data_IF_858659426469
#
_entry.id   IF_858659426469
#
_cell.length_a   1.000
_cell.length_b   1.000
_cell.length_c   1.000
_cell.angle_alpha   90.00
_cell.angle_beta   90.00
_cell.angle_gamma   90.00
#
_symmetry.space_group_name_H-M   'P 1'
#
loop_
_entity.id
_entity.type
_entity.pdbx_description
1 polymer ?
#
# COMPACT_ATOMS: atom_id res chain seq x y z
N UNK A 1 -42.23 64.98 -2.94
CA UNK A 1 -41.72 63.86 -1.81
C UNK A 1 -40.78 63.19 -2.72
N UNK A 2 -39.80 62.71 -3.08
CA UNK A 2 -39.43 61.87 -4.31
C UNK A 2 -38.56 60.84 -3.64
N UNK A 3 -39.05 59.73 -3.33
CA UNK A 3 -38.40 58.02 -2.91
C UNK A 3 -37.83 57.57 -3.32
N UNK A 4 -36.50 57.94 -2.90
CA UNK A 4 -35.25 56.84 -4.01
C UNK A 4 -35.23 55.27 -3.70
N UNK A 5 -35.89 54.34 -4.40
CA UNK A 5 -35.82 53.12 -4.51
C UNK A 5 -33.99 52.44 -4.86
N UNK A 6 -33.64 51.72 -3.36
CA UNK A 6 -31.97 51.82 -3.33
C UNK A 6 -32.51 49.98 -3.79
N UNK A 7 -32.13 50.18 -5.01
CA UNK A 7 -31.39 48.16 -5.45
C UNK A 7 -30.13 48.00 -5.01
N UNK A 8 -30.64 46.30 -3.80
CA UNK A 8 -29.02 46.14 -3.20
C UNK A 8 -28.65 44.93 -4.34
N UNK A 9 -27.81 45.00 -5.00
CA UNK A 9 -28.02 43.86 -5.93
C UNK A 9 -26.61 42.74 -5.18
N UNK A 10 -27.36 41.16 -4.34
CA UNK A 10 -26.38 40.40 -4.35
C UNK A 10 -26.15 39.65 -5.32
N UNK A 11 -24.30 39.90 -5.16
CA UNK A 11 -23.48 39.48 -6.03
C UNK A 11 -22.85 38.11 -5.35
N UNK A 12 -23.67 37.04 -5.53
CA UNK A 12 -23.30 35.60 -5.18
C UNK A 12 -22.15 35.09 -5.66
N UNK A 13 -20.88 35.50 -4.91
CA UNK A 13 -19.84 34.83 -5.68
C UNK A 13 -19.80 32.93 -5.41
N UNK A 14 -19.88 32.60 -6.77
CA UNK A 14 -19.90 31.24 -6.91
C UNK A 14 -18.52 30.73 -6.73
N UNK A 15 -17.68 30.23 -5.50
CA UNK A 15 -16.40 29.82 -5.00
C UNK A 15 -16.69 28.35 -6.17
N UNK A 16 -16.46 27.81 -7.35
CA UNK A 16 -16.03 26.95 -7.82
C UNK A 16 -14.51 25.97 -6.87
N UNK A 17 -14.73 25.14 -5.86
CA UNK A 17 -13.98 24.74 -5.48
C UNK A 17 -13.46 23.41 -6.41
N UNK A 18 -12.34 23.52 -7.23
CA UNK A 18 -11.77 22.51 -8.14
C UNK A 18 -11.41 22.18 -7.28
N UNK A 19 -11.98 20.67 -7.23
CA UNK A 19 -11.80 19.29 -6.78
C UNK A 19 -10.91 18.75 -8.10
N UNK A 20 -9.21 19.16 -7.52
CA UNK A 20 -8.34 18.07 -8.30
C UNK A 20 -8.86 16.85 -8.17
N UNK A 21 -9.32 16.37 -9.15
CA UNK A 21 -9.35 14.62 -9.10
C UNK A 21 -8.14 14.01 -8.49
N UNK A 22 -8.05 12.99 -8.08
CA UNK A 22 -6.90 12.12 -7.06
C UNK A 22 -6.26 11.82 -8.62
N UNK A 23 -4.89 11.65 -8.27
CA UNK A 23 -4.06 11.61 -9.36
C UNK A 23 -4.80 9.92 -9.71
N UNK A 24 -4.84 9.36 -11.06
CA UNK A 24 -5.09 8.14 -11.30
C UNK A 24 -3.61 7.29 -11.01
N UNK A 25 -3.80 6.68 -9.88
CA UNK A 25 -2.48 5.64 -9.75
C UNK A 25 -2.51 4.25 -10.22
N UNK A 26 -3.44 4.12 -11.43
CA UNK A 26 -3.38 2.91 -11.77
C UNK A 26 -2.32 2.43 -12.52
N UNK A 27 -1.15 2.29 -11.82
CA UNK A 27 0.27 1.87 -12.39
C UNK A 27 0.76 0.78 -11.28
N UNK A 28 1.60 0.30 -11.81
CA UNK A 28 2.07 -1.32 -11.56
C UNK A 28 3.42 -1.22 -10.28
N UNK A 29 3.40 0.40 -10.38
CA UNK A 29 4.29 0.54 -9.01
C UNK A 29 4.14 0.41 -7.41
N UNK A 30 5.64 0.00 -6.74
CA UNK A 30 5.63 -0.62 -5.40
C UNK A 30 6.17 0.61 -5.13
N UNK A 31 5.84 1.57 -4.26
CA UNK A 31 6.21 2.47 -3.70
C UNK A 31 7.07 2.47 -2.24
N UNK A 32 7.94 2.63 -1.62
CA UNK A 32 8.48 2.43 -0.22
C UNK A 32 7.58 3.12 0.98
N UNK A 33 6.73 2.43 1.54
CA UNK A 33 6.29 2.87 2.90
C UNK A 33 4.80 3.90 2.21
N UNK A 34 4.51 3.77 1.06
CA UNK A 34 3.43 4.40 0.50
C UNK A 34 1.86 3.78 -0.11
N UNK A 35 2.62 3.15 -1.13
CA UNK A 35 1.28 2.19 -1.86
C UNK A 35 2.04 0.72 -2.62
N UNK A 36 1.03 -0.01 -2.88
CA UNK A 36 1.25 -1.12 -4.26
C UNK A 36 0.22 -0.40 -5.38
N UNK A 37 0.04 0.26 -6.70
CA UNK A 37 -0.48 0.18 -7.86
C UNK A 37 -1.67 1.54 -6.89
N UNK A 38 -2.47 1.00 -7.00
CA UNK A 38 -3.81 2.25 -6.15
C UNK A 38 -3.91 1.77 -5.13
N UNK A 39 -3.04 0.92 -4.33
CA UNK A 39 -3.34 0.90 -2.76
C UNK A 39 -2.54 1.64 -1.73
N UNK A 40 -3.06 2.92 -1.18
CA UNK A 40 -2.05 3.24 -0.23
C UNK A 40 -2.30 3.07 1.29
N UNK A 41 -1.08 3.24 1.71
CA UNK A 41 -1.37 3.07 3.19
C UNK A 41 -1.35 4.44 3.82
N UNK A 42 -2.75 3.95 4.57
CA UNK A 42 -3.52 5.30 5.46
C UNK A 42 -4.87 5.12 4.71
N UNK A 43 -5.09 4.34 3.78
CA UNK A 43 -6.35 4.41 3.05
C UNK A 43 -7.40 3.95 3.65
N UNK A 44 -8.60 4.46 3.62
CA UNK A 44 -9.93 4.11 4.75
C UNK A 44 -10.53 2.52 3.75
N UNK A 45 -10.63 1.78 4.46
CA UNK A 45 -11.13 0.12 4.63
C UNK A 45 -12.41 0.47 3.79
N UNK A 46 -13.49 1.41 3.75
CA UNK A 46 -14.46 1.27 3.09
C UNK A 46 -14.02 1.90 1.40
N UNK A 47 -12.86 2.78 1.05
CA UNK A 47 -12.14 3.08 0.34
C UNK A 47 -11.39 2.41 -0.57
N UNK A 48 -10.92 1.21 0.15
CA UNK A 48 -10.06 -0.03 -0.04
C UNK A 48 -11.51 -1.06 -1.04
N UNK A 49 -12.14 -1.27 -0.13
CA UNK A 49 -12.90 -2.23 -0.96
C UNK A 49 -13.77 -1.77 -2.07
N UNK A 50 -14.22 -0.42 -2.19
CA UNK A 50 -14.85 0.22 -2.47
C UNK A 50 -14.07 -0.14 -4.25
N UNK A 51 -12.44 0.48 -4.33
CA UNK A 51 -11.61 0.28 -5.10
C UNK A 51 -11.36 -1.35 -5.85
N UNK A 52 -11.42 -2.28 -4.63
CA UNK A 52 -10.85 -3.76 -4.80
C UNK A 52 -11.88 -4.56 -5.18
N UNK A 53 -13.48 -4.07 -4.72
CA UNK A 53 -14.40 -5.18 -4.69
C UNK A 53 -14.49 -6.14 -3.72
N UNK A 54 -14.81 -7.10 -3.56
CA UNK A 54 -14.74 -8.16 -2.54
C UNK A 54 -13.80 -8.96 -2.06
N UNK A 55 -13.16 -9.43 -1.10
CA UNK A 55 -12.17 -10.04 -0.77
C UNK A 55 -12.52 -11.66 -1.00
N UNK A 56 -11.68 -12.24 -1.68
CA UNK A 56 -11.81 -13.22 -1.20
C UNK A 56 -11.80 -14.29 0.14
N UNK A 57 -10.74 -14.00 0.51
CA UNK A 57 -10.73 -14.53 1.91
C UNK A 57 -10.20 -13.26 2.76
N UNK A 58 -10.93 -13.44 4.16
CA UNK A 58 -10.40 -12.21 5.55
C UNK A 58 -9.94 -13.24 6.63
N UNK A 59 -9.17 -13.00 7.20
CA UNK A 59 -8.70 -13.67 8.78
C UNK A 59 -8.14 -12.27 9.19
N UNK A 60 -8.77 -12.40 10.95
CA UNK A 60 -8.74 -11.56 11.95
C UNK A 60 -6.86 -11.68 11.96
N UNK A 61 -6.38 -10.36 12.34
CA UNK A 61 -4.60 -10.77 12.90
C UNK A 61 -4.75 -10.96 14.44
N UNK A 62 -3.95 -12.00 14.54
CA UNK A 62 -4.26 -12.10 16.45
C UNK A 62 -3.57 -11.03 17.01
N UNK A 63 -3.96 -11.07 18.38
CA UNK A 63 -4.00 -10.18 19.06
C UNK A 63 -3.82 -8.61 18.83
N UNK A 64 -4.65 -7.99 18.18
CA UNK A 64 -5.27 -6.67 16.97
C UNK A 64 -6.77 -6.71 16.82
N UNK A 65 -7.01 -5.39 16.48
CA UNK A 65 -8.76 -5.16 16.33
C UNK A 65 -8.40 -5.55 14.59
N UNK A 66 -7.28 -5.84 13.58
CA UNK A 66 -7.19 -5.66 12.46
C UNK A 66 -7.57 -6.79 11.90
N UNK A 67 -7.60 -6.87 10.54
CA UNK A 67 -8.17 -7.94 9.67
C UNK A 67 -6.88 -7.87 8.53
N UNK A 68 -7.07 -9.31 7.84
CA UNK A 68 -6.16 -9.27 6.95
C UNK A 68 -7.51 -9.61 5.97
N UNK A 69 -6.93 -9.21 4.82
CA UNK A 69 -7.81 -9.12 3.35
C UNK A 69 -7.09 -9.61 2.08
N UNK A 70 -7.77 -10.70 1.53
CA UNK A 70 -6.73 -11.19 0.46
C UNK A 70 -7.66 -10.65 -0.96
N UNK A 71 -6.94 -10.38 -2.13
CA UNK A 71 -7.94 -10.09 -3.33
C UNK A 71 -7.56 -11.15 -4.16
N UNK A 72 -8.00 -10.91 -5.05
CA UNK A 72 -7.48 -11.97 -6.39
C UNK A 72 -6.07 -11.61 -7.03
N UNK A 73 -5.26 -12.17 -7.70
CA UNK A 73 -3.88 -11.96 -8.01
C UNK A 73 -3.12 -11.83 -7.21
N UNK A 74 -3.43 -12.17 -5.63
CA UNK A 74 -2.13 -12.40 -4.77
C UNK A 74 -1.64 -10.80 -3.82
N UNK A 75 -2.58 -9.75 -4.08
CA UNK A 75 -2.92 -8.80 -3.07
C UNK A 75 -3.50 -9.30 -1.82
N UNK A 76 -2.75 -8.90 -1.01
CA UNK A 76 -3.14 -9.04 0.72
C UNK A 76 -3.02 -7.54 1.29
N UNK A 77 -3.37 -7.56 2.13
CA UNK A 77 -3.87 -5.61 2.96
C UNK A 77 -4.17 -5.95 4.05
N UNK A 78 -3.68 -5.69 5.66
CA UNK A 78 -4.26 -5.90 6.62
C UNK A 78 -4.80 -4.46 6.87
N UNK A 79 -5.41 -4.12 7.50
CA UNK A 79 -6.45 -3.08 7.88
C UNK A 79 -7.87 -2.89 9.21
N UNK A 80 -7.21 -2.03 9.68
CA UNK A 80 -8.22 -1.99 10.88
C UNK A 80 -9.40 -1.13 10.00
N UNK A 81 -9.04 -0.09 10.63
CA UNK A 81 -10.06 1.24 9.90
C UNK A 81 -9.35 2.25 8.62
N UNK A 82 -8.51 1.70 8.41
CA UNK A 82 -7.15 2.33 7.14
C UNK A 82 -6.30 0.97 7.21
N UNK A 83 -5.80 0.92 5.56
CA UNK A 83 -4.56 0.05 5.51
C UNK A 83 -3.32 0.61 6.14
N UNK A 84 -2.62 -0.54 6.77
CA UNK A 84 -1.02 -0.36 7.39
C UNK A 84 -0.11 -0.97 6.44
N UNK A 85 -0.62 -2.56 5.74
CA UNK A 85 0.49 -2.77 5.25
C UNK A 85 -0.33 -3.52 4.25
N UNK A 86 0.47 -3.83 2.97
CA UNK A 86 0.21 -3.95 1.30
C UNK A 86 1.46 -5.28 1.24
N UNK A 87 1.10 -6.27 0.65
CA UNK A 87 1.53 -7.20 -0.08
C UNK A 87 1.10 -8.02 -1.67
N UNK A 88 2.04 -8.04 -1.94
CA UNK A 88 1.91 -8.89 -3.31
C UNK A 88 2.62 -9.72 -3.59
N UNK A 89 2.02 -10.70 -4.47
CA UNK A 89 2.65 -11.76 -4.92
C UNK A 89 2.47 -11.90 -6.57
N UNK A 90 2.35 -10.82 -7.29
CA UNK A 90 1.93 -10.34 -8.56
C UNK A 90 3.62 -10.01 -8.90
N UNK A 91 3.44 -10.15 -10.03
CA UNK A 91 4.92 -9.86 -10.70
C UNK A 91 4.70 -8.66 -11.48
N UNK A 92 3.76 -8.33 -11.73
CA UNK A 92 3.21 -6.88 -12.50
C UNK A 92 3.86 -5.87 -11.26
N UNK A 93 3.54 -6.12 -10.02
CA UNK A 93 4.01 -5.00 -9.18
C UNK A 93 5.36 -5.14 -9.15
N UNK A 94 6.23 -4.06 -9.50
CA UNK A 94 7.50 -3.71 -9.04
C UNK A 94 8.10 -2.47 -8.20
N UNK A 95 9.51 -2.05 -7.87
CA UNK A 95 9.79 -0.84 -7.31
C UNK A 95 10.26 -0.24 -8.96
N UNK A 96 10.60 0.86 -8.69
CA UNK A 96 11.36 1.82 -9.52
C UNK A 96 12.22 0.99 -10.38
N UNK A 97 13.43 0.57 -9.17
CA UNK A 97 14.40 -0.20 -9.65
C UNK A 97 14.04 -1.70 -10.16
N UNK A 98 12.67 -2.34 -10.21
CA UNK A 98 12.60 -3.72 -10.38
C UNK A 98 12.30 -4.27 -9.62
N UNK A 99 12.79 -4.35 -8.80
CA UNK A 99 12.48 -5.57 -7.79
C UNK A 99 11.39 -5.55 -7.41
N UNK A 100 10.72 -7.06 -7.73
CA UNK A 100 9.26 -7.93 -7.87
C UNK A 100 9.31 -9.04 -7.31
N UNK A 101 8.18 -9.41 -7.24
CA UNK A 101 7.63 -11.42 -6.83
C UNK A 101 8.49 -12.03 -8.42
N UNK A 102 8.92 -13.22 -8.40
CA UNK A 102 9.91 -13.80 -9.15
C UNK A 102 11.64 -13.02 -9.24
N UNK A 103 11.70 -12.08 -9.14
CA UNK A 103 13.55 -11.67 -9.12
C UNK A 103 14.11 -12.37 -7.95
N UNK A 104 15.38 -12.32 -8.81
CA UNK A 104 16.77 -13.25 -7.57
C UNK A 104 16.98 -12.44 -7.01
N UNK A 105 17.00 -13.18 -5.55
CA UNK A 105 17.31 -12.76 -4.27
C UNK A 105 18.80 -11.72 -4.54
N UNK A 106 19.59 -12.17 -5.08
CA UNK A 106 20.68 -11.18 -5.30
C UNK A 106 20.68 -9.45 -5.61
N UNK A 107 19.57 -9.61 -7.15
CA UNK A 107 19.27 -8.75 -7.31
C UNK A 107 18.56 -7.44 -6.32
N UNK A 108 17.37 -8.12 -5.79
CA UNK A 108 16.78 -7.33 -4.81
C UNK A 108 17.57 -6.72 -3.83
N UNK A 109 18.69 -7.54 -3.20
CA UNK A 109 19.52 -7.37 -1.89
C UNK A 109 20.73 -5.85 -2.53
N UNK A 110 20.71 -6.60 -3.95
CA UNK A 110 21.88 -5.36 -4.63
C UNK A 110 21.24 -3.89 -4.34
N UNK A 111 19.86 -3.86 -5.17
CA UNK A 111 19.07 -2.52 -5.30
C UNK A 111 18.98 -2.08 -4.01
N UNK A 112 18.46 -2.69 -2.49
CA UNK A 112 17.72 -2.27 -1.97
C UNK A 112 18.61 -1.66 -0.50
N UNK A 113 20.05 -2.78 -0.72
CA UNK A 113 21.19 -2.74 -0.17
C UNK A 113 21.22 -3.55 1.28
N UNK A 114 21.83 -3.80 2.32
CA UNK A 114 21.45 -4.11 4.16
C UNK A 114 20.10 -4.04 4.98
N UNK A 115 19.28 -5.20 4.34
CA UNK A 115 18.53 -4.97 4.98
C UNK A 115 18.55 -4.31 6.58
N UNK A 116 17.39 -3.92 7.38
CA UNK A 116 17.42 -3.43 8.80
C UNK A 116 17.53 -4.93 9.51
N UNK A 117 16.52 -5.77 8.78
CA UNK A 117 16.42 -7.25 9.82
C UNK A 117 16.39 -8.24 8.45
N UNK A 118 16.06 -9.66 8.88
CA UNK A 118 16.45 -10.76 8.13
C UNK A 118 15.92 -11.89 9.37
N UNK A 119 14.83 -12.60 8.99
CA UNK A 119 13.63 -13.67 9.72
C UNK A 119 13.48 -14.57 8.88
N UNK A 120 14.49 -15.77 9.71
CA UNK A 120 14.55 -17.07 8.45
C UNK A 120 13.01 -17.76 9.48
N UNK A 121 12.15 -17.98 8.12
CA UNK A 121 11.14 -18.87 8.54
C UNK A 121 11.30 -20.39 7.62
N UNK A 122 10.33 -21.12 8.11
CA UNK A 122 10.61 -22.63 7.70
C UNK A 122 11.12 -22.60 5.69
N UNK A 123 9.98 -22.05 4.72
CA UNK A 123 9.84 -22.21 3.62
C UNK A 123 10.03 -20.70 2.72
N UNK A 124 10.56 -19.80 3.70
CA UNK A 124 10.70 -18.26 3.45
C UNK A 124 12.07 -17.78 4.22
N UNK A 125 12.87 -16.62 3.77
CA UNK A 125 13.58 -15.76 4.43
C UNK A 125 12.99 -14.30 4.04
N UNK A 126 12.78 -13.79 5.08
CA UNK A 126 11.70 -12.29 4.98
C UNK A 126 13.65 -11.53 5.30
N UNK A 127 13.63 -10.03 4.18
CA UNK A 127 14.46 -9.15 4.55
C UNK A 127 13.65 -8.15 4.39
N UNK A 128 13.73 -7.06 5.58
CA UNK A 128 13.05 -6.18 6.12
C UNK A 128 14.07 -5.17 5.92
N UNK A 129 13.63 -3.50 5.51
CA UNK A 129 14.21 -2.20 5.16
C UNK A 129 13.78 -1.56 5.56
N UNK A 130 12.46 -1.73 6.40
CA UNK A 130 11.76 -0.88 7.40
C UNK A 130 10.44 -0.47 6.88
N UNK A 131 10.43 0.31 5.78
CA UNK A 131 9.23 0.40 4.88
C UNK A 131 8.80 -0.46 3.58
N UNK A 132 9.83 -1.16 3.22
CA UNK A 132 9.55 -2.34 2.11
C UNK A 132 10.21 -3.65 2.98
N UNK A 133 9.60 -4.58 2.56
CA UNK A 133 10.50 -5.71 2.82
C UNK A 133 9.78 -6.75 1.88
N UNK A 134 10.99 -7.91 1.75
CA UNK A 134 10.11 -8.95 0.78
C UNK A 134 10.81 -10.02 1.09
N UNK A 135 10.38 -11.29 0.86
CA UNK A 135 10.02 -12.68 1.19
C UNK A 135 10.91 -13.65 0.39
N UNK A 136 11.44 -14.15 0.34
CA UNK A 136 12.38 -15.12 -0.65
C UNK A 136 12.40 -16.73 -0.58
N UNK A 137 11.77 -17.73 -1.22
CA UNK A 137 11.95 -18.69 -1.30
C UNK A 137 13.49 -19.56 -0.89
N UNK A 138 12.99 -20.20 0.04
CA UNK A 138 14.85 -20.69 0.79
C UNK A 138 15.19 -22.03 -0.44
N UNK A 139 14.15 -22.41 -1.29
CA UNK A 139 14.55 -23.16 -2.08
C UNK A 139 15.63 -23.33 -3.44
N UNK A 140 14.61 -21.73 -4.11
CA UNK A 140 14.42 -21.10 -5.29
C UNK A 140 15.59 -20.26 -5.22
N UNK A 141 15.75 -19.11 -3.99
CA UNK A 141 16.13 -17.80 -3.88
C UNK A 141 15.34 -17.12 -4.69
N UNK A 142 14.25 -16.86 -5.06
CA UNK A 142 13.38 -16.00 -5.71
C UNK A 142 12.75 -15.49 -4.58
N UNK A 143 12.51 -14.12 -4.86
CA UNK A 143 11.40 -12.97 -4.54
C UNK A 143 9.97 -13.45 -4.64
N UNK A 144 9.12 -14.00 -3.50
CA UNK A 144 8.15 -14.94 -3.42
C UNK A 144 7.02 -13.43 -3.50
N UNK A 145 7.30 -12.86 -2.44
CA UNK A 145 6.30 -11.41 -1.95
C UNK A 145 6.77 -10.31 -1.73
N UNK A 146 6.26 -9.19 -2.17
CA UNK A 146 6.94 -8.10 -1.59
C UNK A 146 5.99 -7.52 -1.20
N UNK A 147 5.89 -6.34 0.24
CA UNK A 147 5.18 -5.84 1.10
C UNK A 147 6.04 -4.40 1.48
N UNK A 148 4.53 -3.32 1.63
CA UNK A 148 5.29 -2.24 1.96
C UNK A 148 4.14 -2.13 3.43
N UNK A 149 4.92 -1.55 3.98
CA UNK A 149 3.93 -0.83 5.49
C UNK A 149 4.31 0.54 6.08
N UNK A 150 3.56 0.67 7.07
CA UNK A 150 3.54 2.32 7.04
C UNK A 150 4.37 2.86 8.09
N UNK A 151 5.11 1.66 9.01
CA UNK A 151 5.65 1.98 10.46
C UNK A 151 6.95 1.18 10.20
N UNK A 152 8.39 1.68 10.81
CA UNK A 152 9.14 0.80 11.12
C UNK A 152 9.15 -0.72 11.76
N UNK A 153 9.13 -1.91 11.19
CA UNK A 153 8.81 -2.86 12.17
C UNK A 153 9.95 -2.50 13.21
N UNK A 154 9.83 -3.23 14.33
CA UNK A 154 10.91 -3.94 15.23
C UNK A 154 11.78 -5.02 15.12
N UNK A 155 12.77 -5.31 14.59
CA UNK A 155 12.97 -6.60 14.36
C UNK A 155 12.61 -6.85 15.53
N UNK A 156 12.38 -8.82 15.03
CA UNK A 156 11.80 -9.58 16.10
C UNK A 156 13.94 -10.25 16.97
N UNK A 157 13.90 -9.70 18.78
CA UNK A 157 14.94 -10.04 19.21
C UNK A 157 15.29 -11.64 18.65
N UNK A 158 16.48 -11.83 18.30
CA UNK A 158 17.08 -12.94 17.81
C UNK A 158 17.75 -13.88 18.84
#
# INVERSE_FOLDING_TARGET
MKALKLSYSLAALLLAACATAPPNLNDDLVVRGKRIGEIEIGMPLATLLAVKGAPVRTAPIPSTDATTYTFPNGLTVGADDKVYWIITEDARFHTQDGVRPGAEQIFARATLGKPRCVENRPDTTMYDYGDIYFEVGNVDGRVKRVGVIAHNRTCPLS
#
